data_IF_104121344023
#
_entry.id   IF_104121344023
#
_cell.length_a   1.000
_cell.length_b   1.000
_cell.length_c   1.000
_cell.angle_alpha   90.00
_cell.angle_beta   90.00
_cell.angle_gamma   90.00
#
_symmetry.space_group_name_H-M   'P 1'
#
loop_
_entity.id
_entity.type
_entity.pdbx_description
1 polymer ?
#
# COMPACT_ATOMS: atom_id res chain seq x y z
N UNK A 1 -7.92 -13.83 5.99
CA UNK A 1 -6.77 -13.09 6.00
C UNK A 1 -6.48 -11.91 5.99
N UNK A 2 -6.02 -11.37 7.11
CA UNK A 2 -5.86 -10.01 7.56
C UNK A 2 -4.64 -9.20 6.02
N UNK A 3 -5.43 -8.47 5.65
CA UNK A 3 -4.92 -7.28 5.24
C UNK A 3 -4.58 -5.80 5.59
N UNK A 4 -3.16 -5.70 5.62
CA UNK A 4 -2.65 -4.64 6.09
C UNK A 4 -1.81 -3.61 4.99
N UNK A 5 -2.56 -2.45 4.94
CA UNK A 5 -2.21 -1.69 4.77
C UNK A 5 -0.81 -0.59 4.92
N UNK A 6 0.11 -0.45 3.94
CA UNK A 6 1.14 0.11 4.41
C UNK A 6 1.84 1.00 3.66
N UNK A 7 2.32 2.34 4.06
CA UNK A 7 2.72 3.38 3.05
C UNK A 7 4.08 3.14 2.68
N UNK A 8 3.97 3.27 1.14
CA UNK A 8 5.53 2.74 0.54
C UNK A 8 6.57 3.32 0.60
N UNK A 9 6.20 4.41 1.54
CA UNK A 9 7.57 5.82 1.30
C UNK A 9 8.02 5.93 2.70
N UNK A 10 6.94 5.57 3.62
CA UNK A 10 7.58 5.55 4.97
C UNK A 10 7.33 4.46 6.06
N UNK A 11 6.83 3.57 5.52
CA UNK A 11 6.43 2.22 6.27
C UNK A 11 5.59 2.64 6.95
N UNK A 12 4.93 3.36 7.41
CA UNK A 12 3.80 3.48 8.39
C UNK A 12 2.42 2.67 8.12
N UNK A 13 2.54 1.87 9.03
CA UNK A 13 1.13 1.11 8.90
C UNK A 13 -0.28 2.24 9.14
N UNK A 14 -0.82 2.00 8.33
CA UNK A 14 -2.31 2.64 7.90
C UNK A 14 -3.14 2.22 8.46
N UNK A 15 -3.59 1.19 8.49
CA UNK A 15 -4.40 0.10 8.97
C UNK A 15 -4.63 -1.21 8.37
N UNK A 16 -5.18 -2.01 9.29
CA UNK A 16 -5.71 -3.75 9.35
C UNK A 16 -7.26 -4.00 8.90
N UNK A 17 -7.44 -4.28 7.71
CA UNK A 17 -8.85 -5.34 7.70
C UNK A 17 -8.73 -7.16 8.22
N UNK A 18 -9.27 -7.26 9.03
CA UNK A 18 -9.11 -8.52 9.62
C UNK A 18 -10.67 -9.15 10.11
N UNK A 19 -10.71 -9.30 8.58
CA UNK A 19 -12.11 -10.49 8.12
C UNK A 19 -12.17 -11.22 7.55
N UNK A 20 -13.02 -12.49 7.66
CA UNK A 20 -12.84 -13.41 6.88
C UNK A 20 -13.52 -13.55 5.48
N UNK A 21 -14.30 -12.67 5.51
CA UNK A 21 -15.21 -12.06 4.37
C UNK A 21 -14.94 -11.37 3.16
N UNK A 22 -13.76 -10.41 3.53
CA UNK A 22 -13.13 -9.03 3.16
C UNK A 22 -12.12 -10.28 1.98
N UNK A 23 -12.57 -10.31 0.22
CA UNK A 23 -11.84 -10.65 -0.81
C UNK A 23 -11.04 -9.46 -1.38
N UNK A 24 -10.36 -9.49 -2.43
CA UNK A 24 -9.67 -9.04 -3.28
C UNK A 24 -10.72 -7.81 -4.24
N UNK A 25 -11.86 -9.09 -4.57
CA UNK A 25 -12.63 -8.55 -5.50
C UNK A 25 -13.71 -7.26 -4.64
N UNK A 26 -13.74 -7.39 -3.52
CA UNK A 26 -14.50 -6.71 -2.38
C UNK A 26 -13.76 -5.23 -2.18
N UNK A 27 -12.40 -5.33 -2.25
CA UNK A 27 -11.32 -3.88 -2.43
C UNK A 27 -11.15 -3.51 -2.97
N UNK A 28 -12.16 -3.87 -4.38
CA UNK A 28 -11.77 -3.20 -5.66
C UNK A 28 -9.94 -3.58 -6.64
N UNK A 29 -9.26 -4.24 -5.47
CA UNK A 29 -7.56 -5.00 -6.18
C UNK A 29 -7.99 -5.63 -7.31
N UNK A 30 -9.23 -6.53 -7.93
CA UNK A 30 -9.12 -7.05 -9.04
C UNK A 30 -9.12 -6.34 -10.16
N UNK A 31 -8.88 -4.91 -9.96
CA UNK A 31 -9.12 -3.80 -10.92
C UNK A 31 -7.43 -4.16 -11.40
N UNK A 32 -6.53 -3.87 -10.70
CA UNK A 32 -5.29 -3.96 -10.93
C UNK A 32 -4.65 -4.50 -11.94
N UNK A 33 -4.07 -4.02 -12.88
CA UNK A 33 -3.03 -5.28 -13.77
C UNK A 33 -2.35 -5.56 -13.54
N UNK A 34 -1.78 -6.81 -13.73
CA UNK A 34 -0.73 -7.82 -13.26
C UNK A 34 0.57 -7.01 -12.76
N UNK A 35 1.10 -5.97 -13.19
CA UNK A 35 2.14 -5.08 -13.16
C UNK A 35 2.00 -4.46 -11.63
N UNK A 36 0.85 -3.30 -11.96
CA UNK A 36 0.16 -2.60 -10.52
C UNK A 36 0.28 -3.73 -8.58
N UNK A 37 -0.18 -4.93 -9.64
CA UNK A 37 -0.54 -5.41 -8.34
C UNK A 37 0.79 -6.34 -8.01
N UNK A 38 2.15 -5.88 -8.50
CA UNK A 38 3.50 -6.87 -8.58
C UNK A 38 4.07 -5.52 -7.63
N UNK A 39 3.69 -4.31 -7.37
CA UNK A 39 4.28 -3.25 -6.91
C UNK A 39 3.19 -3.04 -5.47
N UNK A 40 2.13 -2.90 -6.01
CA UNK A 40 1.03 -2.60 -4.92
C UNK A 40 1.09 -3.68 -3.43
N UNK A 41 0.62 -5.11 -3.89
CA UNK A 41 0.65 -5.96 -2.72
C UNK A 41 1.74 -6.83 -3.24
N UNK A 42 1.79 -7.39 -1.76
CA UNK A 42 3.21 -8.41 -0.77
C UNK A 42 2.64 -9.15 0.12
N UNK A 43 3.04 -10.64 -0.05
CA UNK A 43 2.62 -10.82 1.01
C UNK A 43 3.51 -11.60 2.18
N UNK A 44 3.99 -11.57 3.30
CA UNK A 44 4.72 -11.37 4.45
C UNK A 44 5.21 -13.24 4.59
N UNK A 45 5.87 -13.59 5.60
CA UNK A 45 6.21 -14.49 5.80
C UNK A 45 5.05 -15.95 6.28
N UNK A 46 3.97 -14.75 6.85
CA UNK A 46 2.76 -15.86 7.40
C UNK A 46 1.68 -15.87 6.58
N UNK A 47 1.98 -15.17 5.38
CA UNK A 47 0.64 -15.28 4.63
C UNK A 47 -0.08 -14.55 4.36
N UNK A 48 0.31 -13.11 5.46
CA UNK A 48 -0.64 -11.85 5.28
C UNK A 48 -0.26 -11.10 4.20
N UNK A 49 -1.23 -10.36 3.37
CA UNK A 49 -1.39 -9.33 2.59
C UNK A 49 -0.89 -8.32 2.98
N UNK A 50 -0.16 -8.08 2.64
CA UNK A 50 0.39 -6.37 2.59
C UNK A 50 0.25 -5.20 1.28
N UNK A 51 -0.65 -4.53 1.74
CA UNK A 51 -1.35 -3.54 0.16
C UNK A 51 -0.39 -2.21 0.83
N UNK A 52 0.26 -1.64 -0.38
CA UNK A 52 1.25 -0.71 -0.53
C UNK A 52 0.62 0.93 -0.84
N UNK A 53 0.21 1.26 0.37
CA UNK A 53 -0.35 2.94 -0.19
C UNK A 53 0.14 3.80 -0.20
N UNK A 54 0.02 5.02 -0.02
CA UNK A 54 0.63 6.53 -0.08
C UNK A 54 0.09 7.25 1.05
N UNK A 55 0.24 7.29 2.37
CA UNK A 55 -0.31 7.75 3.19
C UNK A 55 -0.44 9.26 2.83
N UNK A 56 -1.68 9.89 3.58
CA UNK A 56 -1.55 11.30 3.44
C UNK A 56 -0.94 12.18 3.43
N UNK A 57 0.50 12.55 4.57
CA UNK A 57 1.53 12.74 4.99
C UNK A 57 2.33 12.80 4.18
N UNK A 58 2.64 11.34 3.57
CA UNK A 58 3.31 11.64 2.04
C UNK A 58 2.74 12.15 0.83
N UNK A 59 1.56 11.67 0.51
CA UNK A 59 0.77 12.82 -0.38
C UNK A 59 1.14 14.11 -0.33
N UNK A 60 0.94 14.49 1.00
CA UNK A 60 0.87 16.41 0.74
C UNK A 60 2.23 16.82 0.39
N UNK A 61 3.55 15.82 1.29
CA UNK A 61 4.85 15.92 1.06
C UNK A 61 5.14 16.11 -0.54
N UNK A 62 4.52 15.16 -1.14
CA UNK A 62 5.10 15.13 -2.78
C UNK A 62 3.92 16.05 -3.62
N UNK A 63 3.15 16.67 -2.63
CA UNK A 63 2.35 17.71 -3.55
C UNK A 63 3.08 18.84 -3.21
N UNK A 64 3.61 19.37 -2.80
CA UNK A 64 4.79 20.30 -2.28
C UNK A 64 5.95 20.45 -2.88
N UNK A 65 6.49 19.12 -2.84
CA UNK A 65 8.01 18.92 -3.03
C UNK A 65 7.67 17.73 -4.09
N UNK A 66 7.38 17.73 -5.74
CA UNK A 66 6.92 16.70 -6.60
C UNK A 66 8.13 16.12 -7.52
N UNK A 67 9.43 16.57 -6.83
CA UNK A 67 10.72 15.70 -6.77
C UNK A 67 10.97 14.23 -6.02
N UNK A 68 10.11 14.45 -4.72
CA UNK A 68 9.95 13.01 -3.77
C UNK A 68 9.25 12.38 -4.57
N UNK A 69 8.61 12.47 -5.70
CA UNK A 69 7.66 11.01 -6.30
C UNK A 69 9.30 10.48 -6.63
N UNK A 70 10.26 11.00 -7.27
CA UNK A 70 11.24 10.45 -8.00
C UNK A 70 11.78 9.34 -6.54
N UNK A 71 11.73 9.62 -5.43
CA UNK A 71 12.22 8.58 -4.22
C UNK A 71 11.80 7.52 -4.30
N UNK A 72 12.34 6.58 -3.90
CA UNK A 72 11.40 5.46 -3.49
C UNK A 72 11.24 5.52 -1.76
N UNK A 73 11.62 6.46 -1.28
CA UNK A 73 11.92 6.67 0.60
C UNK A 73 12.06 8.16 0.11
N UNK A 74 10.69 8.87 0.22
CA UNK A 74 11.18 10.61 0.45
C UNK A 74 11.67 10.90 1.63
N UNK A 75 10.68 10.08 2.73
CA UNK A 75 11.21 10.40 4.18
C UNK A 75 11.97 9.70 5.04
N UNK A 76 12.97 9.33 4.70
CA UNK A 76 13.90 8.74 5.36
C UNK A 76 15.42 9.52 5.30
#
# INVERSE_FOLDING_TARGET
>A
MPIHYVCRHCGTSIGQIDSSEVTEARLGLHFLTPAERRDIIAYNSKGEMLVNITCDYCNEAILVNPELSLLTSPLQ
#
